data_IF_454550330636
#
_entry.id   IF_454550330636
#
_cell.length_a   1.000
_cell.length_b   1.000
_cell.length_c   1.000
_cell.angle_alpha   90.00
_cell.angle_beta   90.00
_cell.angle_gamma   90.00
#
_symmetry.space_group_name_H-M   'P 1'
#
loop_
_entity.id
_entity.type
_entity.pdbx_description
1 polymer ?
#
# COMPACT_ATOMS: atom_id res chain seq x y z
N UNK A 1 20.07 18.09 -5.10
CA UNK A 1 18.88 17.51 -4.12
C UNK A 1 17.60 17.60 -5.18
N UNK A 2 16.25 16.93 -5.17
CA UNK A 2 15.46 16.51 -5.91
C UNK A 2 14.04 17.70 -6.11
N UNK A 3 14.28 18.60 -6.77
CA UNK A 3 13.37 19.70 -6.74
C UNK A 3 12.23 19.17 -7.40
N UNK A 4 11.31 18.24 -7.16
CA UNK A 4 9.66 17.70 -8.26
C UNK A 4 9.30 17.95 -6.94
N UNK A 5 9.45 17.95 -5.24
CA UNK A 5 8.31 18.65 -4.18
C UNK A 5 8.57 19.43 -3.54
N UNK A 6 9.52 20.38 -4.43
CA UNK A 6 9.40 21.84 -3.59
C UNK A 6 8.22 22.15 -3.61
N UNK A 7 7.63 22.56 -4.35
CA UNK A 7 5.85 23.06 -4.20
C UNK A 7 5.35 22.94 -3.22
N UNK A 8 5.49 21.63 -2.65
CA UNK A 8 4.70 20.58 -1.67
C UNK A 8 5.35 20.99 -0.37
N UNK A 9 6.82 21.45 -0.23
CA UNK A 9 7.74 21.66 0.74
C UNK A 9 7.51 22.88 1.24
N UNK A 10 7.15 24.08 0.30
CA UNK A 10 6.85 25.12 0.26
C UNK A 10 5.69 25.65 0.93
N UNK A 11 4.33 25.21 0.47
CA UNK A 11 3.01 25.32 0.11
C UNK A 11 2.43 24.25 1.94
N UNK A 12 3.15 23.37 2.24
CA UNK A 12 2.57 22.68 3.29
C UNK A 12 3.85 21.44 4.35
N UNK A 13 4.47 22.15 4.49
CA UNK A 13 5.45 22.44 5.16
C UNK A 13 5.52 20.99 6.45
N UNK A 14 4.05 21.30 6.83
CA UNK A 14 3.45 20.17 7.61
C UNK A 14 3.36 18.73 7.27
N UNK A 15 3.27 18.80 5.89
CA UNK A 15 2.69 17.30 5.01
C UNK A 15 3.12 15.84 5.65
N UNK A 16 4.10 16.11 5.88
CA UNK A 16 4.61 14.86 6.73
C UNK A 16 3.75 13.96 8.04
N UNK A 17 2.77 14.67 8.81
CA UNK A 17 2.11 14.82 10.00
C UNK A 17 1.13 14.10 9.32
N UNK A 18 0.81 14.06 7.91
CA UNK A 18 -0.69 13.43 7.33
C UNK A 18 -0.10 12.17 6.54
N UNK A 19 1.09 11.56 6.88
CA UNK A 19 1.73 10.31 6.27
C UNK A 19 2.03 9.48 7.28
N UNK A 20 1.35 8.32 7.09
CA UNK A 20 1.72 6.90 8.41
C UNK A 20 2.55 6.07 7.02
N UNK A 21 3.48 5.68 7.73
CA UNK A 21 4.28 4.81 7.12
C UNK A 21 3.80 3.00 7.19
N UNK A 22 3.67 2.20 6.63
CA UNK A 22 3.18 1.08 7.41
C UNK A 22 4.05 0.38 6.36
N UNK A 23 5.30 -0.76 7.02
CA UNK A 23 5.48 -1.94 6.07
C UNK A 23 4.39 -2.98 6.09
N UNK A 24 5.35 -3.32 4.50
CA UNK A 24 4.10 -4.53 3.96
C UNK A 24 4.78 -5.33 2.57
N UNK A 25 4.96 -6.53 1.97
CA UNK A 25 5.33 -7.05 1.09
C UNK A 25 3.88 -7.78 0.80
N UNK A 26 3.76 -7.89 -1.05
CA UNK A 26 2.53 -8.43 -1.86
C UNK A 26 3.02 -9.84 -1.83
N UNK A 27 4.09 -10.17 -1.84
CA UNK A 27 4.66 -11.67 -2.07
C UNK A 27 4.28 -12.35 -0.46
N UNK A 28 3.99 -11.60 0.74
CA UNK A 28 3.86 -12.03 1.83
C UNK A 28 2.65 -12.60 2.27
N UNK A 29 2.76 -13.60 2.68
CA UNK A 29 0.74 -14.01 3.55
C UNK A 29 0.71 -12.89 4.41
N UNK A 30 -1.16 -12.39 4.58
CA UNK A 30 -1.36 -11.04 5.09
C UNK A 30 -0.66 -10.14 4.52
N UNK A 31 -0.07 -9.73 3.61
CA UNK A 31 0.87 -8.49 2.90
C UNK A 31 1.72 -8.27 3.87
N UNK A 32 2.69 -9.06 4.50
CA UNK A 32 3.32 -9.15 5.07
C UNK A 32 3.31 -7.84 6.58
N UNK A 33 1.83 -7.32 6.54
CA UNK A 33 1.98 -6.92 7.79
C UNK A 33 1.69 -7.31 9.26
N UNK A 34 2.16 -6.09 10.10
CA UNK A 34 2.29 -6.70 11.57
C UNK A 34 0.56 -6.80 11.64
N UNK A 35 -0.11 -7.45 13.11
CA UNK A 35 -1.39 -6.99 13.54
C UNK A 35 -1.95 -5.96 13.51
N UNK A 36 -0.93 -5.34 14.19
CA UNK A 36 -1.11 -3.80 14.54
C UNK A 36 -1.78 -2.69 13.13
N UNK A 37 -0.46 -2.91 12.37
CA UNK A 37 -0.82 -2.18 11.22
C UNK A 37 -2.13 -2.60 10.77
N UNK A 38 -2.40 -3.63 10.37
CA UNK A 38 -3.72 -4.34 9.78
C UNK A 38 -4.83 -3.95 10.62
N UNK A 39 -4.77 -4.15 11.89
CA UNK A 39 -6.23 -3.40 12.53
C UNK A 39 -6.36 -1.87 12.64
N UNK A 40 -5.09 -1.65 12.25
CA UNK A 40 -4.97 0.45 12.09
C UNK A 40 -5.70 0.58 10.62
N UNK A 41 -5.52 -0.20 9.39
CA UNK A 41 -5.87 0.00 8.02
C UNK A 41 -7.41 -0.26 8.37
N UNK A 42 -7.73 -1.49 8.92
CA UNK A 42 -9.17 -1.87 8.98
C UNK A 42 -9.65 -0.72 9.77
N UNK A 43 -10.11 -0.62 10.78
CA UNK A 43 -10.35 1.08 11.44
C UNK A 43 -10.50 2.32 10.68
N UNK A 44 -9.20 2.35 9.96
CA UNK A 44 -9.07 3.82 9.41
C UNK A 44 -8.95 4.00 8.17
N UNK A 45 -8.79 3.21 7.26
CA UNK A 45 -9.18 3.47 5.60
C UNK A 45 -10.35 3.59 5.27
N UNK A 46 -11.00 4.60 4.24
CA UNK A 46 -11.63 5.34 3.65
C UNK A 46 -11.67 4.92 2.40
N UNK A 47 -10.21 4.75 1.67
CA UNK A 47 -9.95 4.59 0.01
C UNK A 47 -9.25 4.05 -0.06
N UNK A 48 -8.66 3.02 -0.79
CA UNK A 48 -7.66 2.34 -1.52
C UNK A 48 -7.31 2.70 -2.73
N UNK A 49 -6.24 2.91 -3.36
CA UNK A 49 -5.41 3.10 -4.45
C UNK A 49 -4.00 2.23 -4.28
N UNK A 50 -4.85 0.75 -5.25
CA UNK A 50 -3.27 -0.35 -5.24
C UNK A 50 -2.83 0.15 -6.65
N UNK A 51 -1.60 0.88 -6.18
CA UNK A 51 -0.13 0.81 -7.70
C UNK A 51 0.73 -0.05 -7.45
N UNK A 52 0.72 -0.47 -6.39
CA UNK A 52 2.00 -1.63 -6.10
C UNK A 52 2.01 -2.69 -7.11
N UNK A 53 3.13 -3.28 -7.82
CA UNK A 53 3.12 -4.09 -8.71
C UNK A 53 4.61 -4.51 -9.43
N UNK A 54 5.05 -5.45 -9.66
CA UNK A 54 5.93 -5.95 -10.83
C UNK A 54 5.84 -5.60 -12.26
N UNK A 55 6.27 -4.66 -12.94
CA UNK A 55 6.64 -4.20 -14.07
C UNK A 55 7.60 -4.92 -14.87
N UNK A 56 8.14 -5.62 -14.30
CA UNK A 56 9.64 -6.13 -15.01
C UNK A 56 9.42 -7.67 -16.12
N UNK A 57 9.84 -7.17 -17.18
CA UNK A 57 9.75 -7.99 -18.12
C UNK A 57 10.54 -9.58 -17.82
N UNK A 58 11.20 -9.25 -17.30
CA UNK A 58 12.12 -10.19 -16.81
C UNK A 58 12.04 -11.42 -15.36
N UNK A 59 11.06 -10.95 -15.10
CA UNK A 59 10.24 -11.61 -13.86
C UNK A 59 9.26 -12.92 -14.35
N UNK A 60 9.62 -13.88 -12.67
CA UNK A 60 9.38 -15.42 -13.88
C UNK A 60 7.84 -15.04 -13.12
N UNK A 61 7.07 -15.73 -14.40
CA UNK A 61 5.10 -16.14 -14.30
C UNK A 61 5.13 -15.78 -12.77
N UNK A 62 5.75 -17.59 -12.30
CA UNK A 62 5.59 -17.27 -10.89
C UNK A 62 5.27 -15.67 -9.88
N UNK A 63 6.40 -15.48 -9.51
CA UNK A 63 6.72 -13.97 -8.80
C UNK A 63 5.78 -12.83 -9.50
N UNK A 64 5.38 -12.73 -10.38
CA UNK A 64 4.52 -12.16 -11.43
C UNK A 64 3.31 -12.29 -10.59
N UNK A 65 2.75 -13.20 -10.95
CA UNK A 65 1.87 -14.02 -10.59
C UNK A 65 1.57 -13.87 -8.78
N UNK A 66 2.66 -14.31 -7.95
CA UNK A 66 2.19 -13.88 -6.72
C UNK A 66 2.02 -12.23 -6.30
N UNK A 67 2.62 -11.13 -7.37
CA UNK A 67 2.90 -9.62 -6.56
C UNK A 67 1.56 -9.30 -7.30
N UNK A 68 1.28 -9.55 -8.37
CA UNK A 68 -0.06 -8.63 -9.29
C UNK A 68 -1.27 -9.05 -9.21
N UNK A 69 -1.23 -10.37 -9.35
CA UNK A 69 -3.12 -11.46 -8.97
C UNK A 69 -2.88 -11.46 -7.60
N UNK A 70 -1.81 -12.49 -7.01
CA UNK A 70 -2.33 -12.89 -5.50
C UNK A 70 -2.48 -11.27 -4.49
N UNK A 71 -1.36 -11.11 -4.60
CA UNK A 71 -1.51 -9.30 -3.48
C UNK A 71 -2.90 -8.67 -4.21
N UNK A 72 -3.18 -8.42 -4.71
CA UNK A 72 -4.07 -7.77 -5.64
C UNK A 72 -5.45 -8.85 -4.66
N UNK A 73 -5.88 -9.43 -4.91
CA UNK A 73 -6.62 -10.45 -3.83
C UNK A 73 -6.57 -10.42 -3.04
N UNK A 74 -5.29 -10.39 -2.15
CA UNK A 74 -5.68 -10.26 -0.50
C UNK A 74 -5.59 -8.63 -0.13
N UNK A 75 -5.34 -7.56 -1.17
CA UNK A 75 -5.95 -6.36 -0.92
C UNK A 75 -7.01 -6.38 -0.60
N UNK A 76 -8.02 -7.16 -1.50
CA UNK A 76 -9.37 -7.47 -1.64
C UNK A 76 -10.19 -7.61 -0.69
N UNK A 77 -9.13 -8.85 0.12
CA UNK A 77 -9.40 -9.61 0.89
C UNK A 77 -9.61 -8.44 2.37
N UNK A 78 -8.51 -7.57 2.93
CA UNK A 78 -8.31 -6.63 3.68
C UNK A 78 -9.57 -5.91 3.51
N UNK A 79 -9.37 -5.13 1.99
CA UNK A 79 -10.62 -4.12 1.99
C UNK A 79 -11.74 -4.69 2.57
N UNK A 80 -12.53 -5.78 2.17
CA UNK A 80 -13.27 -6.64 2.46
C UNK A 80 -13.63 -6.16 4.46
N UNK A 81 -12.70 -6.13 4.90
CA UNK A 81 -12.94 -5.78 6.76
C UNK A 81 -12.63 -4.58 7.00
N UNK A 82 -12.42 -3.53 5.54
CA UNK A 82 -12.04 -2.08 6.17
C UNK A 82 -13.52 -1.78 6.48
N UNK A 83 -14.08 -0.91 7.80
CA UNK A 83 -15.19 -0.37 8.15
C UNK A 83 -15.47 0.50 7.79
N UNK A 84 -14.68 1.71 6.91
CA UNK A 84 -15.02 2.84 6.48
C UNK A 84 -14.86 3.25 5.06
N UNK A 85 -14.49 1.70 4.33
CA UNK A 85 -14.65 1.61 2.94
C UNK A 85 -15.89 2.50 2.35
N UNK A 86 -15.22 3.22 0.84
CA UNK A 86 -16.46 4.57 0.74
C UNK A 86 -16.31 3.51 -1.05
#
# INVERSE_FOLDING_TARGET
>A
MNNVFDRLRIKKPDFMTKIKIIDGDLEQSLLGLSSDDRDWLIENVNFIFHCAATVRFNETLHTATKINIQGTNDILDLASMMKNLK
#
